data_IF_411836773685
#
_entry.id   IF_411836773685
#
_cell.length_a   1.000
_cell.length_b   1.000
_cell.length_c   1.000
_cell.angle_alpha   90.00
_cell.angle_beta   90.00
_cell.angle_gamma   90.00
#
_symmetry.space_group_name_H-M   'P 1'
#
loop_
_entity.id
_entity.type
_entity.pdbx_description
1 polymer ?
#
# COMPACT_ATOMS: atom_id res chain seq x y z
N UNK A 1 -33.12 -15.48 -3.22
CA UNK A 1 -33.10 -14.16 -3.55
C UNK A 1 -31.63 -13.83 -3.10
N UNK A 2 -30.71 -13.62 -4.13
CA UNK A 2 -29.61 -12.94 -4.26
C UNK A 2 -29.63 -11.37 -3.29
N UNK A 3 -29.00 -11.73 -2.10
CA UNK A 3 -28.59 -9.69 -1.05
C UNK A 3 -28.06 -9.39 -1.73
N UNK A 4 -27.97 -8.05 -2.73
CA UNK A 4 -26.74 -7.54 -3.00
C UNK A 4 -25.25 -7.44 -1.79
N UNK A 5 -23.82 -7.58 -2.52
CA UNK A 5 -23.30 -8.09 -1.79
C UNK A 5 -23.39 -6.10 -0.78
N UNK A 6 -22.64 -6.07 0.54
CA UNK A 6 -22.73 -5.02 0.78
C UNK A 6 -21.92 -3.78 -0.15
N UNK A 7 -22.69 -2.77 -0.14
CA UNK A 7 -21.82 -1.67 -0.73
C UNK A 7 -20.10 -1.48 -0.39
N UNK A 8 -19.32 -1.99 -1.11
CA UNK A 8 -17.83 -1.62 -0.91
C UNK A 8 -17.73 -0.29 -0.61
N UNK A 9 -16.80 0.24 0.36
CA UNK A 9 -16.28 1.09 0.93
C UNK A 9 -15.38 1.43 -0.13
N UNK A 10 -15.08 2.70 -0.87
CA UNK A 10 -14.22 3.25 -2.07
C UNK A 10 -12.90 3.59 -0.88
N UNK A 11 -11.45 3.39 -0.94
CA UNK A 11 -10.37 3.88 -1.10
C UNK A 11 -9.04 4.30 -2.21
N UNK A 12 -8.46 4.94 -1.67
CA UNK A 12 -7.32 4.79 -2.77
C UNK A 12 -5.96 4.93 -1.69
N UNK A 13 -4.80 4.17 -2.51
CA UNK A 13 -3.46 3.87 -1.99
C UNK A 13 -2.20 4.83 -2.43
N UNK A 14 -1.29 5.30 -2.34
CA UNK A 14 0.04 5.75 -3.37
C UNK A 14 0.80 4.38 -3.06
N UNK A 15 1.28 4.10 -4.03
CA UNK A 15 2.56 3.31 -3.94
C UNK A 15 3.50 3.67 -4.58
N UNK A 16 4.31 4.50 -3.97
CA UNK A 16 4.81 5.16 -3.89
C UNK A 16 6.77 4.37 -4.70
N UNK A 17 7.36 4.71 -5.24
CA UNK A 17 8.54 4.44 -5.73
C UNK A 17 9.47 5.49 -5.48
N UNK A 18 10.36 5.25 -5.24
CA UNK A 18 11.78 6.48 -5.03
C UNK A 18 12.80 6.45 -5.29
N UNK A 19 13.49 7.28 -6.14
CA UNK A 19 14.47 7.52 -7.07
C UNK A 19 15.64 7.22 -6.23
N UNK A 20 16.47 6.76 -5.48
CA UNK A 20 17.51 6.66 -4.88
C UNK A 20 18.95 6.53 -5.67
N UNK A 21 19.73 6.44 -5.02
CA UNK A 21 20.80 6.62 -5.60
C UNK A 21 21.93 5.37 -6.13
N UNK A 22 21.05 4.27 -4.94
CA UNK A 22 21.51 2.73 -4.72
C UNK A 22 20.29 2.16 -5.90
N UNK A 23 19.20 2.73 -6.34
CA UNK A 23 18.32 1.88 -7.16
C UNK A 23 16.92 2.45 -6.64
N UNK A 24 15.73 1.65 -7.18
CA UNK A 24 14.47 2.26 -6.59
C UNK A 24 13.71 1.55 -5.38
N UNK A 25 13.17 2.07 -4.69
CA UNK A 25 12.31 1.16 -3.91
C UNK A 25 11.07 2.11 -3.29
N UNK A 26 10.28 1.50 -2.46
CA UNK A 26 9.22 1.27 -2.46
C UNK A 26 8.70 1.80 -1.25
N UNK A 27 8.39 3.25 -1.09
CA UNK A 27 8.19 3.69 0.67
C UNK A 27 6.92 3.10 1.13
N UNK A 28 6.96 2.57 2.23
CA UNK A 28 5.71 2.18 3.28
C UNK A 28 5.44 2.58 4.46
N UNK A 29 4.67 2.69 5.20
CA UNK A 29 4.14 3.32 6.35
C UNK A 29 3.86 1.94 7.07
N UNK A 30 4.17 2.11 8.76
CA UNK A 30 3.72 1.53 9.66
C UNK A 30 2.67 1.65 10.83
N UNK A 31 1.66 1.18 11.10
CA UNK A 31 0.85 2.35 11.72
C UNK A 31 0.88 2.06 13.07
N UNK A 32 0.35 2.94 14.26
CA UNK A 32 0.93 2.80 15.50
C UNK A 32 0.58 1.50 15.88
N UNK A 33 0.41 0.80 16.87
CA UNK A 33 0.13 0.28 18.17
C UNK A 33 -1.33 0.30 18.79
N UNK A 34 -1.39 1.54 18.95
CA UNK A 34 -2.53 1.67 19.83
C UNK A 34 -4.05 2.13 19.51
N UNK A 35 -3.92 1.76 17.85
CA UNK A 35 -4.86 1.95 16.90
C UNK A 35 -6.10 0.82 17.20
N UNK A 36 -7.74 0.77 17.32
CA UNK A 36 -8.13 -0.11 17.23
C UNK A 36 -8.32 -1.25 16.43
N UNK A 37 -7.62 -0.85 15.02
CA UNK A 37 -7.60 -1.78 13.73
C UNK A 37 -6.61 -1.83 12.92
N UNK A 38 -5.85 -2.49 12.71
CA UNK A 38 -4.57 -3.11 11.98
C UNK A 38 -3.55 -2.32 12.79
N UNK A 39 -3.46 -2.81 14.57
CA UNK A 39 -2.09 -1.76 15.09
C UNK A 39 -0.66 -2.65 14.30
N UNK A 40 -0.01 -1.94 14.75
CA UNK A 40 1.49 -2.27 13.77
C UNK A 40 1.36 -2.79 12.31
N UNK A 41 0.40 -2.50 11.47
CA UNK A 41 0.06 -3.47 10.03
C UNK A 41 1.56 -2.30 9.71
N UNK A 42 2.22 -3.03 8.23
CA UNK A 42 2.88 -2.52 7.24
C UNK A 42 1.77 -1.94 5.95
N UNK A 43 1.70 -0.46 5.62
CA UNK A 43 0.88 -0.10 4.78
C UNK A 43 1.71 0.97 3.72
N UNK A 44 0.41 0.95 2.45
CA UNK A 44 1.11 2.00 1.67
C UNK A 44 0.01 3.11 2.34
N UNK A 45 0.36 4.47 2.06
CA UNK A 45 0.16 5.90 2.49
C UNK A 45 -1.14 6.19 1.67
N UNK A 46 -2.13 6.19 2.41
CA UNK A 46 -3.65 6.54 1.97
C UNK A 46 -4.81 6.43 2.39
N UNK A 47 -5.72 5.85 2.24
CA UNK A 47 -7.12 6.02 2.70
C UNK A 47 -8.37 5.97 2.57
N UNK A 48 -9.39 6.40 3.44
CA UNK A 48 -10.97 6.17 2.16
C UNK A 48 -11.06 7.53 1.49
N UNK A 49 -12.20 7.28 0.15
CA UNK A 49 -12.53 8.45 -0.47
C UNK A 49 -13.41 9.65 0.42
N UNK A 50 -13.17 10.58 0.35
CA UNK A 50 -13.69 11.76 1.28
C UNK A 50 -15.09 12.09 0.44
N UNK A 51 -16.21 12.79 0.57
CA UNK A 51 -16.80 13.27 -0.08
C UNK A 51 -16.59 14.88 -0.47
N UNK A 52 -15.23 15.63 -0.18
CA UNK A 52 -14.26 16.32 -1.16
C UNK A 52 -13.29 16.18 -1.91
N UNK A 53 -13.57 14.55 -2.06
CA UNK A 53 -12.11 14.26 -2.77
C UNK A 53 -12.69 14.05 -4.40
N UNK A 54 -11.89 14.88 -5.37
CA UNK A 54 -12.39 14.46 -6.58
C UNK A 54 -12.24 13.24 -7.70
N UNK A 55 -11.71 12.83 -6.39
CA UNK A 55 -11.57 10.50 -7.19
C UNK A 55 -10.32 10.50 -6.77
N UNK A 56 -9.97 9.02 -6.64
CA UNK A 56 -8.86 8.13 -5.95
C UNK A 56 -7.71 8.72 -6.41
N UNK A 57 -7.08 9.45 -7.20
CA UNK A 57 -5.71 10.40 -7.40
C UNK A 57 -5.93 11.27 -6.41
N UNK A 58 -7.05 11.98 -5.77
CA UNK A 58 -6.94 13.12 -5.10
C UNK A 58 -7.12 12.48 -3.32
N UNK A 59 -7.77 11.35 -3.45
CA UNK A 59 -7.73 10.98 -1.77
C UNK A 59 -6.21 10.57 -1.52
N UNK A 60 -5.57 9.52 -2.82
CA UNK A 60 -4.07 9.23 -2.45
C UNK A 60 -3.14 10.08 -2.29
N UNK A 61 -3.39 10.99 -2.98
CA UNK A 61 -2.39 12.01 -2.82
C UNK A 61 -2.61 13.11 -1.44
N UNK A 62 -3.85 13.24 -1.16
CA UNK A 62 -4.16 14.18 0.23
C UNK A 62 -3.89 13.18 1.23
N UNK A 63 -4.34 11.66 1.67
CA UNK A 63 -4.06 10.82 2.43
C UNK A 63 -2.03 10.36 2.43
N UNK A 64 -1.65 10.31 1.89
CA UNK A 64 -0.57 10.66 1.80
C UNK A 64 0.12 11.67 2.22
N UNK A 65 0.07 12.97 1.85
CA UNK A 65 0.49 14.47 2.49
C UNK A 65 0.15 14.46 3.96
N UNK A 66 -1.31 14.15 4.48
CA UNK A 66 -1.47 13.91 5.82
C UNK A 66 -1.14 12.99 6.72
N UNK A 67 -0.58 11.95 6.40
CA UNK A 67 0.12 11.07 7.46
C UNK A 67 1.61 10.50 7.29
N UNK A 68 1.88 10.97 6.22
CA UNK A 68 3.57 11.07 5.68
C UNK A 68 4.06 12.44 5.37
N UNK A 69 3.70 13.48 5.45
CA UNK A 69 3.89 14.84 5.10
C UNK A 69 4.63 15.12 3.97
N UNK A 70 4.74 14.16 2.85
CA UNK A 70 5.05 13.86 1.49
C UNK A 70 4.26 15.00 0.67
N UNK A 71 4.62 16.10 0.08
CA UNK A 71 3.81 17.27 -0.35
C UNK A 71 4.04 16.65 -2.04
N UNK A 72 2.34 16.48 -2.92
CA UNK A 72 1.84 16.43 -3.89
C UNK A 72 2.77 16.57 -4.66
N UNK A 73 3.67 17.80 -5.20
CA UNK A 73 4.39 18.17 -5.86
C UNK A 73 5.64 17.71 -6.23
N UNK A 74 5.88 16.41 -5.18
CA UNK A 74 6.88 15.53 -5.33
C UNK A 74 6.70 14.41 -5.99
N UNK A 75 5.20 13.72 -6.31
CA UNK A 75 4.90 12.79 -6.70
C UNK A 75 4.21 12.73 -7.99
N UNK A 76 5.31 12.49 -9.12
CA UNK A 76 4.73 12.16 -10.18
C UNK A 76 4.13 10.76 -10.85
N UNK A 77 2.27 10.58 -11.11
CA UNK A 77 1.48 9.57 -11.04
C UNK A 77 2.40 8.83 -12.20
N UNK A 78 2.61 7.42 -12.35
CA UNK A 78 3.10 6.97 -13.44
C UNK A 78 1.97 5.49 -13.78
N UNK A 79 1.19 5.47 -13.30
CA UNK A 79 0.01 4.34 -13.21
C UNK A 79 -1.04 4.03 -12.45
N UNK A 80 -1.69 2.99 -12.58
CA UNK A 80 -2.49 2.33 -11.03
C UNK A 80 -2.91 0.93 -11.78
N UNK A 81 -2.07 0.18 -10.86
CA UNK A 81 -3.06 -1.13 -10.77
C UNK A 81 -3.71 -1.82 -10.51
N UNK A 82 -4.17 -2.93 -10.34
CA UNK A 82 -5.32 -3.81 -10.23
C UNK A 82 -6.43 -2.95 -9.55
N UNK A 83 -7.66 -2.71 -9.46
CA UNK A 83 -8.36 -2.65 -8.41
C UNK A 83 -8.44 -3.82 -6.77
N UNK A 84 -7.85 -3.28 -5.82
CA UNK A 84 -7.99 -4.35 -5.03
C UNK A 84 -9.30 -4.41 -3.87
N UNK A 85 -10.40 -5.59 -3.66
CA UNK A 85 -11.24 -5.79 -2.63
C UNK A 85 -10.53 -6.50 -1.59
N UNK A 86 -11.02 -5.39 -0.71
CA UNK A 86 -10.70 -6.40 0.83
C UNK A 86 -11.48 -7.14 1.48
N UNK A 87 -10.96 -7.68 1.93
CA UNK A 87 -12.14 -8.50 3.26
C UNK A 87 -12.50 -7.85 4.21
N UNK A 88 -12.54 -7.05 4.68
CA UNK A 88 -13.16 -5.90 5.42
C UNK A 88 -14.01 -4.93 4.49
N UNK A 89 -14.08 -4.77 3.43
CA UNK A 89 -15.31 -4.03 2.42
C UNK A 89 -14.60 -3.45 1.86
N UNK A 90 -13.43 -2.97 1.70
CA UNK A 90 -12.68 -2.05 0.37
C UNK A 90 -12.68 -2.14 -0.34
N UNK A 91 -12.98 -1.45 -1.82
CA UNK A 91 -12.54 -1.29 -2.96
C UNK A 91 -11.39 -0.59 -2.87
N UNK A 92 -9.93 -0.98 -2.93
CA UNK A 92 -8.99 0.23 -2.92
C UNK A 92 -8.51 0.67 -4.58
N UNK A 93 -8.42 1.52 -4.91
CA UNK A 93 -7.35 1.91 -5.94
C UNK A 93 -6.05 2.49 -5.64
N UNK A 94 -5.16 1.40 -6.16
CA UNK A 94 -3.16 1.69 -5.95
C UNK A 94 -3.00 2.22 -6.78
N UNK A 95 -2.32 3.24 -6.47
CA UNK A 95 -2.18 4.55 -7.70
C UNK A 95 -0.56 4.63 -7.95
N UNK A 96 0.36 4.10 -8.75
CA UNK A 96 1.76 4.56 -8.82
C UNK A 96 2.06 5.87 -9.05
N UNK A 97 3.34 5.82 -8.12
CA UNK A 97 3.76 7.17 -8.45
C UNK A 97 5.25 7.11 -8.24
N UNK A 98 6.09 8.12 -8.99
CA UNK A 98 7.53 8.16 -8.34
C UNK A 98 8.21 9.20 -7.98
N UNK A 99 8.81 9.30 -7.11
CA UNK A 99 8.91 10.65 -6.47
C UNK A 99 10.74 10.60 -6.66
N UNK A 100 10.99 11.72 -7.07
CA UNK A 100 11.95 12.55 -7.15
C UNK A 100 12.80 13.19 -5.40
N UNK A 101 13.97 12.55 -4.82
CA UNK A 101 14.32 13.35 -3.82
C UNK A 101 15.33 14.67 -4.46
N UNK A 102 15.45 15.91 -3.67
CA UNK A 102 14.92 16.05 -2.30
C UNK A 102 13.69 16.11 -1.66
N UNK A 103 13.01 15.63 -0.74
CA UNK A 103 12.02 15.09 -0.03
C UNK A 103 11.93 15.13 1.59
N UNK A 104 11.15 15.80 1.93
CA UNK A 104 11.11 15.94 4.06
C UNK A 104 9.44 14.88 3.73
N UNK A 105 9.82 14.04 4.92
CA UNK A 105 8.53 13.51 5.58
C UNK A 105 8.44 14.21 7.09
N UNK A 106 7.14 14.16 7.39
CA UNK A 106 6.67 14.49 8.65
C UNK A 106 5.67 13.53 8.89
N UNK A 107 5.92 12.38 9.36
CA UNK A 107 4.62 11.25 9.72
C UNK A 107 4.00 12.22 10.51
N UNK A 108 2.20 11.49 10.78
CA UNK A 108 1.66 12.23 11.82
C UNK A 108 1.75 10.67 12.66
N UNK A 109 2.22 10.91 13.96
CA UNK A 109 3.01 10.56 15.13
C UNK A 109 1.50 9.50 15.81
N UNK A 110 0.38 10.17 15.49
CA UNK A 110 -0.86 9.34 15.54
C UNK A 110 -0.72 8.23 14.96
N UNK A 111 -0.78 8.59 13.72
CA UNK A 111 -1.50 7.23 12.78
C UNK A 111 -0.50 6.23 12.55
N UNK A 112 0.83 7.33 12.35
CA UNK A 112 2.62 6.40 11.46
C UNK A 112 3.21 6.31 12.62
N UNK A 113 3.84 5.12 12.88
CA UNK A 113 4.31 4.70 13.83
C UNK A 113 6.13 5.19 13.14
N UNK A 114 6.68 4.26 11.85
CA UNK A 114 7.23 4.44 11.23
C UNK A 114 6.79 4.73 9.50
N UNK A 115 7.86 5.58 9.04
CA UNK A 115 8.06 5.34 7.53
C UNK A 115 9.19 5.06 7.58
N UNK A 116 9.42 3.88 6.37
CA UNK A 116 10.55 3.23 5.84
C UNK A 116 10.51 3.07 3.95
N UNK A 117 11.78 2.28 3.75
CA UNK A 117 11.86 1.99 2.47
C UNK A 117 12.28 0.34 2.22
N UNK A 118 11.50 -0.30 1.31
CA UNK A 118 12.05 -1.91 0.82
C UNK A 118 12.73 -1.63 -0.41
N UNK A 119 13.46 -2.00 -1.17
CA UNK A 119 14.07 -2.09 -2.03
C UNK A 119 13.56 -2.50 -3.40
N UNK A 120 12.96 -1.98 -4.63
CA UNK A 120 12.09 -2.84 -5.75
C UNK A 120 12.79 -3.89 -6.03
N UNK A 121 14.03 -3.87 -6.19
CA UNK A 121 14.40 -5.44 -6.49
C UNK A 121 14.50 -6.49 -5.79
N UNK A 122 13.68 -6.51 -3.99
CA UNK A 122 13.65 -7.37 -3.61
C UNK A 122 12.30 -7.36 -3.53
N UNK A 123 11.25 -6.47 -4.00
CA UNK A 123 10.06 -7.08 -4.45
C UNK A 123 9.52 -7.17 -5.25
N UNK A 124 11.16 -7.52 -5.91
CA UNK A 124 10.47 -7.93 -7.89
C UNK A 124 11.02 -9.63 -7.37
N UNK A 125 12.07 -9.69 -6.38
CA UNK A 125 12.65 -11.09 -6.39
C UNK A 125 11.24 -12.37 -6.35
N UNK A 126 11.51 -13.32 -7.23
CA UNK A 126 10.52 -14.36 -6.59
C UNK A 126 10.73 -15.03 -5.23
N UNK A 127 12.00 -14.87 -5.25
CA UNK A 127 12.76 -15.76 -3.87
C UNK A 127 11.68 -15.09 -2.51
N UNK A 128 11.39 -13.24 -2.81
CA UNK A 128 11.13 -12.47 -1.24
C UNK A 128 9.66 -12.64 -0.99
N UNK A 129 9.14 -13.34 -2.15
CA UNK A 129 7.10 -13.40 -2.10
C UNK A 129 7.03 -14.51 -1.41
N UNK A 130 6.76 -14.68 -0.33
CA UNK A 130 6.19 -16.39 0.56
C UNK A 130 4.92 -16.00 0.21
N UNK A 131 4.01 -17.26 0.03
CA UNK A 131 2.94 -18.06 0.46
C UNK A 131 3.09 -18.62 1.63
N UNK A 132 1.77 -18.50 2.38
CA UNK A 132 1.38 -18.57 3.58
C UNK A 132 -0.17 -19.40 3.79
N UNK A 133 0.07 -20.13 4.76
CA UNK A 133 -1.53 -20.23 5.29
C UNK A 133 -1.92 -20.04 6.53
N UNK A 134 -3.60 -19.79 6.92
CA UNK A 134 -3.78 -19.68 8.56
C UNK A 134 -4.93 -20.20 8.11
N UNK A 135 -5.69 -20.88 9.41
CA UNK A 135 -7.27 -21.13 9.49
C UNK A 135 -7.28 -20.26 10.09
N UNK A 136 -8.75 -19.46 9.21
CA UNK A 136 -9.59 -18.90 9.35
C UNK A 136 -11.03 -19.27 9.40
N UNK A 137 -12.55 -18.55 9.99
CA UNK A 137 -13.33 -19.03 10.29
C UNK A 137 -13.86 -20.75 9.47
N UNK A 138 -12.91 -21.45 9.68
CA UNK A 138 -12.99 -23.14 9.63
C UNK A 138 -12.40 -23.15 8.36
N UNK A 139 -11.85 -22.43 7.78
CA UNK A 139 -11.35 -22.35 6.29
C UNK A 139 -9.53 -22.02 6.35
N UNK A 140 -9.10 -23.20 5.35
CA UNK A 140 -7.88 -22.85 5.57
C UNK A 140 -7.45 -21.80 4.04
N UNK A 141 -6.59 -20.67 4.22
CA UNK A 141 -6.26 -19.09 3.82
C UNK A 141 -5.00 -19.27 3.51
N UNK A 142 -5.04 -19.13 2.22
CA UNK A 142 -3.64 -18.51 1.76
C UNK A 142 -3.60 -16.92 1.51
N UNK A 143 -2.10 -16.62 1.86
CA UNK A 143 -2.10 -15.29 1.50
C UNK A 143 -0.29 -15.16 1.00
N UNK A 144 0.16 -14.13 0.69
CA UNK A 144 1.37 -13.78 0.02
C UNK A 144 2.02 -12.99 1.12
N UNK A 145 3.03 -13.17 1.85
CA UNK A 145 4.06 -12.19 2.48
C UNK A 145 5.36 -12.01 2.51
N UNK A 146 6.01 -10.73 2.11
CA UNK A 146 7.06 -10.29 2.23
C UNK A 146 8.08 -9.85 3.72
N UNK A 147 8.97 -10.99 3.33
CA UNK A 147 9.68 -10.66 5.43
C UNK A 147 10.57 -9.69 4.95
N UNK A 148 10.56 -8.89 4.99
CA UNK A 148 12.22 -7.63 5.10
C UNK A 148 12.55 -7.17 6.07
N UNK A 149 13.90 -7.17 6.13
CA UNK A 149 14.54 -7.14 8.00
C UNK A 149 13.08 -7.71 9.09
N UNK A 150 12.71 -6.46 9.71
CA UNK A 150 11.55 -6.28 10.66
C UNK A 150 10.63 -6.47 10.40
N UNK A 151 10.26 -5.76 9.43
CA UNK A 151 8.90 -5.95 8.90
C UNK A 151 8.59 -6.97 8.28
N UNK A 152 6.79 -7.37 8.72
CA UNK A 152 6.37 -8.42 8.03
C UNK A 152 5.00 -7.53 7.15
N UNK A 153 5.58 -7.67 5.71
CA UNK A 153 4.56 -6.97 4.91
C UNK A 153 3.76 -8.48 4.38
N UNK A 154 2.20 -7.94 4.90
CA UNK A 154 1.12 -9.31 4.47
C UNK A 154 -0.42 -8.44 3.81
N UNK A 155 -1.05 -9.07 3.64
CA UNK A 155 -2.50 -8.77 3.26
C UNK A 155 -2.90 -8.09 2.20
N UNK A 156 -3.12 -6.74 2.05
CA UNK A 156 -3.65 -5.83 1.03
C UNK A 156 -2.73 -5.70 0.38
N UNK A 157 -1.61 -4.78 1.16
CA UNK A 157 -0.37 -4.30 1.04
C UNK A 157 0.53 -5.58 -0.02
N UNK A 158 0.48 -6.90 0.88
CA UNK A 158 1.74 -7.67 0.16
C UNK A 158 0.80 -8.30 -1.13
N UNK A 159 -1.28 -8.10 -1.20
CA UNK A 159 -1.62 -8.58 -2.51
C UNK A 159 -1.42 -7.35 -3.63
N UNK A 160 -1.33 -6.01 -3.12
CA UNK A 160 -1.20 -4.96 -4.44
C UNK A 160 0.46 -5.09 -4.88
N UNK A 161 1.43 -5.32 -3.45
CA UNK A 161 2.87 -5.41 -4.30
C UNK A 161 2.84 -6.88 -5.45
N UNK A 162 2.36 -7.89 -5.02
CA UNK A 162 2.56 -8.77 -6.46
C UNK A 162 1.68 -8.35 -7.70
N UNK A 163 0.47 -8.21 -7.93
CA UNK A 163 0.29 -7.14 -8.43
C UNK A 163 0.98 -6.27 -9.51
N UNK A 164 1.49 -5.34 -8.60
CA UNK A 164 3.00 -4.83 -9.22
C UNK A 164 4.03 -5.42 -9.85
N UNK A 165 4.77 -6.41 -9.16
CA UNK A 165 5.39 -7.48 -9.48
C UNK A 165 4.87 -8.05 -10.98
N UNK A 166 3.64 -8.83 -11.13
CA UNK A 166 3.24 -8.92 -12.13
C UNK A 166 3.40 -7.93 -13.50
N UNK A 167 2.91 -6.87 -13.13
CA UNK A 167 2.48 -5.73 -14.14
C UNK A 167 4.09 -5.49 -14.84
N UNK A 168 4.73 -5.43 -13.54
CA UNK A 168 6.83 -4.97 -13.71
C UNK A 168 7.19 -6.10 -14.90
N UNK A 169 6.78 -6.90 -14.51
CA UNK A 169 7.17 -8.73 -15.02
C UNK A 169 6.82 -8.85 -16.08
N UNK A 170 5.71 -8.47 -16.41
CA UNK A 170 5.12 -8.89 -17.72
C UNK A 170 5.13 -7.24 -19.50
N UNK A 171 6.50 -6.30 -18.91
CA UNK A 171 7.05 -5.89 -19.72
C UNK A 171 7.77 -6.18 -20.41
N UNK A 172 7.57 -6.65 -21.32
CA UNK A 172 8.59 -7.78 -22.62
C UNK A 172 8.15 -6.73 -23.62
#
# INVERSE_FOLDING_TARGET
MYEPAEKLTPAAVLVPIVERAEGLTVLLTKRTAHLHDHAGQVSFPGGRVDPGDSGPVSTALRETEEEIGLARHHVRLIGQLDTYVTRTGFEISPLVGLIAPPFELRPDDFEVAEVFEVPLGFILDPASQKRQSRMFKGALRHFYVFPYDDYYIWGATAGMLVNLTEVLGNAD
#
